data_IF_480657733066
#
_entry.id   IF_480657733066
#
_cell.length_a   1.000
_cell.length_b   1.000
_cell.length_c   1.000
_cell.angle_alpha   90.00
_cell.angle_beta   90.00
_cell.angle_gamma   90.00
#
_symmetry.space_group_name_H-M   'P 1'
#
loop_
_entity.id
_entity.type
_entity.pdbx_description
1 polymer ?
#
# COMPACT_ATOMS: atom_id res chain seq x y z
N UNK A 1 -7.23 15.19 -25.63
CA UNK A 1 -8.30 14.32 -25.22
C UNK A 1 -8.11 14.48 -24.01
N UNK A 2 -9.05 14.41 -23.36
CA UNK A 2 -9.25 14.52 -21.43
C UNK A 2 -8.49 13.80 -20.67
N UNK A 3 -7.12 14.01 -20.56
CA UNK A 3 -6.93 12.71 -19.59
C UNK A 3 -7.40 12.13 -18.41
N UNK A 4 -7.02 10.92 -17.97
CA UNK A 4 -8.16 9.87 -17.34
C UNK A 4 -6.70 10.04 -16.03
N UNK A 5 -7.65 10.02 -15.26
CA UNK A 5 -6.80 9.71 -13.38
C UNK A 5 -6.05 8.57 -13.52
N UNK A 6 -4.89 8.52 -13.79
CA UNK A 6 -3.94 6.95 -13.65
C UNK A 6 -3.58 6.24 -12.31
N UNK A 7 -3.66 5.41 -11.73
CA UNK A 7 -3.00 4.77 -10.70
C UNK A 7 -1.44 4.62 -10.88
N UNK A 8 -0.96 5.14 -9.96
CA UNK A 8 0.75 5.21 -9.56
C UNK A 8 1.20 4.43 -8.79
N UNK A 9 0.59 3.92 -7.89
CA UNK A 9 0.92 3.02 -6.65
C UNK A 9 0.01 2.56 -5.78
N UNK A 10 0.04 1.87 -5.08
CA UNK A 10 -0.18 1.97 -3.56
C UNK A 10 0.75 1.27 -2.67
N UNK A 11 0.68 2.07 -1.56
CA UNK A 11 1.38 2.28 -0.36
C UNK A 11 0.98 1.44 1.04
N UNK A 12 1.86 0.75 1.58
CA UNK A 12 1.10 0.05 3.08
C UNK A 12 2.32 0.92 4.06
N UNK A 13 1.29 1.59 4.94
CA UNK A 13 1.89 2.47 5.79
C UNK A 13 2.03 1.86 7.23
N UNK A 14 2.12 1.94 8.38
CA UNK A 14 2.27 1.05 9.24
C UNK A 14 3.11 2.13 10.25
N UNK A 15 2.22 2.11 11.83
CA UNK A 15 2.46 3.04 12.82
C UNK A 15 2.81 2.16 13.89
N UNK A 16 3.51 1.74 14.99
CA UNK A 16 3.50 0.96 15.96
C UNK A 16 4.27 1.77 17.28
N UNK A 17 4.41 1.36 18.58
CA UNK A 17 4.90 1.63 19.21
C UNK A 17 6.32 0.81 19.78
N UNK A 18 6.09 -0.46 19.10
CA UNK A 18 7.80 -0.96 19.14
C UNK A 18 7.91 -2.01 17.76
N UNK A 19 9.08 -2.46 17.93
CA UNK A 19 10.12 -2.63 16.93
C UNK A 19 9.60 -3.65 15.53
N UNK A 20 9.59 -3.05 14.73
CA UNK A 20 8.89 -3.54 13.06
C UNK A 20 9.84 -3.98 12.10
N UNK A 21 11.28 -4.07 12.65
CA UNK A 21 12.42 -4.48 11.48
C UNK A 21 11.98 -5.97 10.64
N UNK A 22 11.49 -6.86 12.05
CA UNK A 22 11.19 -8.25 11.45
C UNK A 22 9.61 -8.35 10.87
N UNK A 23 8.79 -7.71 10.73
CA UNK A 23 7.90 -7.17 9.82
C UNK A 23 8.22 -7.09 8.57
N UNK A 24 8.84 -5.88 9.02
CA UNK A 24 9.38 -5.15 7.22
C UNK A 24 10.01 -6.02 6.35
N UNK A 25 11.29 -7.22 6.99
CA UNK A 25 11.84 -7.79 6.53
C UNK A 25 10.99 -9.23 5.92
N UNK A 26 9.88 -9.88 6.50
CA UNK A 26 9.12 -10.53 6.22
C UNK A 26 8.26 -9.92 5.15
N UNK A 27 7.90 -8.82 4.41
CA UNK A 27 7.01 -8.09 4.12
C UNK A 27 8.08 -8.53 2.25
N UNK A 28 9.59 -7.86 2.93
CA UNK A 28 10.49 -7.38 1.63
C UNK A 28 10.11 -8.80 1.32
N UNK A 29 10.87 -10.06 1.89
CA UNK A 29 10.85 -11.69 1.44
C UNK A 29 10.17 -11.79 0.28
N UNK A 30 8.60 -11.34 0.43
CA UNK A 30 7.26 -11.37 0.14
C UNK A 30 7.20 -10.69 -1.26
N UNK A 31 8.04 -9.64 -1.64
CA UNK A 31 7.78 -8.79 -2.73
C UNK A 31 7.85 -7.34 -2.52
N UNK A 32 7.61 -6.80 -1.31
CA UNK A 32 7.70 -5.53 -1.31
C UNK A 32 9.18 -4.75 -0.91
N UNK A 33 8.72 -3.40 -1.27
CA UNK A 33 9.93 -2.55 -1.61
C UNK A 33 9.61 -1.40 -0.19
N UNK A 34 11.29 -1.53 0.68
CA UNK A 34 10.50 -0.80 1.76
C UNK A 34 11.13 0.51 1.32
N UNK A 35 10.27 1.60 1.09
CA UNK A 35 10.68 3.37 1.16
C UNK A 35 11.14 4.25 1.84
N UNK A 36 10.22 3.20 3.40
CA UNK A 36 10.64 4.36 4.37
C UNK A 36 10.81 3.41 5.83
N UNK A 37 11.56 2.82 6.61
CA UNK A 37 11.64 2.51 8.08
C UNK A 37 11.88 2.81 8.85
N UNK A 38 11.63 3.09 10.48
CA UNK A 38 12.39 3.89 11.11
C UNK A 38 11.30 4.41 12.88
N UNK A 39 11.90 4.62 13.26
CA UNK A 39 11.85 5.61 14.15
C UNK A 39 11.25 7.44 14.37
N UNK A 40 10.42 7.88 14.04
CA UNK A 40 10.39 9.04 13.79
C UNK A 40 10.34 9.81 15.34
N UNK A 41 10.18 10.95 14.82
CA UNK A 41 10.43 12.38 16.44
C UNK A 41 9.84 11.70 17.78
N UNK A 42 8.64 10.96 17.16
CA UNK A 42 7.47 10.98 18.46
C UNK A 42 7.78 9.89 19.09
N UNK A 43 9.01 9.16 19.01
CA UNK A 43 9.52 7.70 19.49
C UNK A 43 8.21 6.55 18.59
N UNK A 44 7.34 6.88 18.06
CA UNK A 44 6.97 5.94 17.16
C UNK A 44 7.79 5.40 15.86
N UNK A 45 7.69 4.18 15.75
CA UNK A 45 8.26 3.12 14.53
C UNK A 45 6.65 3.83 13.54
N UNK A 46 7.57 4.17 12.04
CA UNK A 46 6.86 4.22 10.89
C UNK A 46 7.61 3.26 10.10
N UNK A 47 6.95 2.91 8.90
CA UNK A 47 7.17 1.84 7.80
C UNK A 47 6.44 2.45 6.80
N UNK A 48 6.71 2.74 5.80
CA UNK A 48 5.95 2.98 4.30
C UNK A 48 6.47 1.87 2.96
N UNK A 49 5.95 0.96 2.80
CA UNK A 49 6.29 -0.21 1.48
C UNK A 49 5.42 -0.44 0.68
N UNK A 50 5.57 -0.63 -0.34
CA UNK A 50 5.30 -0.66 -1.95
C UNK A 50 5.67 -1.98 -2.56
N UNK A 51 4.87 -2.29 -3.48
CA UNK A 51 5.20 -3.80 -3.72
C UNK A 51 5.48 -3.31 -5.02
N UNK A 52 7.03 -3.54 -5.50
CA UNK A 52 7.60 -3.30 -7.03
C UNK A 52 6.47 -3.68 -8.13
N UNK A 53 6.30 -2.91 -9.34
CA UNK A 53 5.69 -3.46 -10.24
C UNK A 53 6.99 -4.10 -10.92
N UNK A 54 6.70 -5.08 -11.27
CA UNK A 54 8.05 -5.69 -12.37
C UNK A 54 7.84 -5.29 -13.26
N UNK A 55 9.16 -4.69 -14.05
CA UNK A 55 9.05 -4.22 -15.81
C UNK A 55 8.46 -4.49 -16.47
N UNK A 56 7.89 -5.88 -16.79
CA UNK A 56 6.66 -6.30 -17.56
C UNK A 56 5.88 -5.18 -17.97
N UNK A 57 5.66 -4.94 -19.10
CA UNK A 57 4.52 -3.42 -19.33
C UNK A 57 3.52 -4.01 -19.94
N UNK A 58 3.47 -5.60 -20.50
CA UNK A 58 1.81 -6.19 -20.15
C UNK A 58 1.59 -6.42 -18.66
N UNK A 59 2.03 -6.63 -17.66
CA UNK A 59 1.71 -7.24 -16.28
C UNK A 59 1.59 -5.81 -15.41
N UNK A 60 2.10 -4.42 -15.91
CA UNK A 60 1.37 -3.44 -14.90
C UNK A 60 0.62 -3.80 -14.30
N UNK A 61 0.58 -3.52 -12.95
CA UNK A 61 -0.44 -3.68 -11.88
C UNK A 61 -0.92 -2.05 -12.15
N UNK A 62 -1.46 -2.00 -13.61
CA UNK A 62 -2.13 -0.43 -13.30
C UNK A 62 -3.83 -0.37 -12.96
N UNK A 63 -3.79 -1.21 -11.99
CA UNK A 63 -4.83 -1.51 -11.52
C UNK A 63 -4.94 -1.47 -9.69
N UNK A 64 -5.59 -0.80 -9.42
CA UNK A 64 -5.04 -0.74 -7.71
C UNK A 64 -5.63 -2.31 -7.02
N UNK A 65 -6.57 -2.74 -7.69
CA UNK A 65 -7.41 -4.44 -6.95
C UNK A 65 -6.05 -5.24 -7.26
N UNK A 66 -5.12 -5.43 -8.27
CA UNK A 66 -4.39 -6.39 -8.10
C UNK A 66 -2.83 -6.16 -7.75
N UNK A 67 -2.84 -4.93 -7.26
CA UNK A 67 -1.63 -4.50 -6.35
C UNK A 67 -2.07 -4.87 -5.13
N UNK A 68 -3.31 -4.78 -4.74
CA UNK A 68 -3.81 -4.83 -3.09
C UNK A 68 -4.05 -6.33 -2.96
N UNK A 69 -4.57 -7.27 -3.75
CA UNK A 69 -4.76 -8.74 -3.51
C UNK A 69 -3.14 -9.14 -3.65
N UNK A 70 -1.90 -8.63 -4.40
CA UNK A 70 -0.86 -9.11 -4.08
C UNK A 70 -0.14 -8.80 -2.56
N UNK A 71 -0.46 -7.81 -2.03
CA UNK A 71 -0.12 -7.23 -0.59
C UNK A 71 -0.72 -8.10 0.30
N UNK A 72 -2.27 -7.75 0.32
CA UNK A 72 -2.96 -8.79 0.89
C UNK A 72 -2.91 -10.42 1.14
N UNK A 73 -1.86 -11.29 -0.30
CA UNK A 73 -1.30 -12.23 0.48
C UNK A 73 -0.45 -12.05 1.00
N UNK A 74 0.69 -11.37 1.16
CA UNK A 74 2.18 -11.50 1.14
C UNK A 74 1.69 -11.10 3.12
N UNK A 75 0.60 -10.60 3.25
CA UNK A 75 0.33 -10.03 4.96
C UNK A 75 -0.40 -11.45 5.42
N UNK A 76 -1.37 -11.91 4.50
CA UNK A 76 -1.67 -12.75 5.33
C UNK A 76 -0.56 -14.27 5.34
N UNK A 77 0.50 -14.47 4.31
CA UNK A 77 1.12 -15.54 4.72
C UNK A 77 2.34 -14.70 5.57
N UNK A 78 1.80 -14.33 6.63
CA UNK A 78 3.25 -13.70 7.57
C UNK A 78 2.99 -15.28 8.60
N UNK A 79 4.20 -15.37 8.56
CA UNK A 79 4.74 -16.04 9.96
C UNK A 79 4.25 -15.53 11.33
N UNK A 80 4.13 -16.60 12.47
CA UNK A 80 3.54 -16.29 13.78
C UNK A 80 4.58 -14.79 14.34
N UNK A 81 5.59 -15.06 14.43
CA UNK A 81 6.42 -13.45 14.55
C UNK A 81 6.06 -12.51 14.36
N UNK A 82 6.31 -12.25 13.26
CA UNK A 82 5.81 -10.94 12.41
C UNK A 82 3.89 -10.69 12.31
N UNK A 83 3.53 -11.69 12.24
CA UNK A 83 1.85 -11.56 12.33
C UNK A 83 1.58 -11.12 13.63
N UNK A 84 2.33 -11.27 15.01
CA UNK A 84 2.11 -10.63 15.98
C UNK A 84 2.13 -9.17 15.89
N UNK A 85 3.66 -8.84 15.30
CA UNK A 85 3.53 -7.30 15.30
C UNK A 85 2.71 -6.84 14.26
N UNK A 86 2.11 -7.44 13.13
CA UNK A 86 1.08 -6.90 12.18
C UNK A 86 0.01 -6.87 13.25
N UNK A 87 -0.49 -7.64 14.20
CA UNK A 87 -1.56 -7.50 14.83
C UNK A 87 -1.56 -6.30 15.94
N UNK A 88 -0.06 -6.05 16.42
CA UNK A 88 0.20 -4.84 17.46
C UNK A 88 0.45 -3.48 16.98
N UNK A 89 0.08 -3.29 15.54
CA UNK A 89 0.46 -1.93 14.71
C UNK A 89 -1.25 -1.22 15.80
N UNK A 90 -0.33 -0.25 15.77
CA UNK A 90 -1.68 0.49 15.66
C UNK A 90 -2.49 1.78 14.30
N UNK A 91 -1.96 1.51 13.24
CA UNK A 91 -2.09 2.08 12.18
C UNK A 91 -1.60 0.92 11.11
N UNK A 92 -2.43 0.55 10.34
CA UNK A 92 -2.74 -0.06 9.10
C UNK A 92 -2.78 0.27 8.04
N UNK A 93 -2.76 1.17 7.02
CA UNK A 93 -3.12 2.30 5.89
C UNK A 93 -2.72 1.61 4.49
N UNK A 94 -3.83 1.10 3.91
CA UNK A 94 -3.38 1.23 2.02
C UNK A 94 -3.58 2.41 1.55
N UNK A 95 -2.40 3.14 1.08
CA UNK A 95 -2.80 4.64 0.52
C UNK A 95 -2.48 4.34 -0.74
N UNK A 96 -3.85 4.71 -1.77
CA UNK A 96 -3.91 4.31 -3.06
C UNK A 96 -3.47 5.83 -3.99
N UNK A 97 -2.79 5.83 -5.06
CA UNK A 97 -1.99 6.75 -5.29
C UNK A 97 -2.61 7.10 -6.73
N UNK A 98 -3.09 8.20 -7.52
CA UNK A 98 -3.44 8.73 -8.50
C UNK A 98 -2.67 9.68 -8.87
N UNK A 99 -2.22 10.04 -10.44
CA UNK A 99 -2.05 11.09 -11.20
C UNK A 99 -3.31 11.59 -11.49
N UNK A 100 -3.84 12.90 -10.58
CA UNK A 100 -5.14 13.23 -11.62
C UNK A 100 -5.07 13.64 -13.26
N UNK A 101 -5.91 13.48 -13.89
CA UNK A 101 -5.95 14.05 -15.06
C UNK A 101 -7.31 15.18 -15.42
N UNK A 102 -7.69 15.37 -16.52
CA UNK A 102 -8.41 16.18 -16.91
C UNK A 102 -10.08 15.51 -15.98
N UNK A 103 -10.24 14.83 -15.69
CA UNK A 103 -11.63 13.69 -15.35
C UNK A 103 -12.08 14.20 -13.98
N UNK A 104 -13.35 14.19 -13.41
CA UNK A 104 -13.41 14.37 -11.57
C UNK A 104 -13.66 13.79 -11.20
N UNK A 105 -13.56 12.30 -11.17
CA UNK A 105 -13.27 10.84 -11.39
C UNK A 105 -12.65 9.84 -11.22
N UNK A 106 -12.43 9.35 -10.05
CA UNK A 106 -11.50 7.82 -10.24
C UNK A 106 -12.28 7.37 -9.76
N UNK A 107 -11.59 5.75 -10.27
CA UNK A 107 -12.39 4.24 -10.11
C UNK A 107 -11.61 3.12 -9.56
N UNK A 108 -11.74 2.78 -8.59
CA UNK A 108 -10.63 1.87 -7.85
C UNK A 108 -11.21 0.22 -8.22
N UNK A 109 -12.59 -0.03 -8.53
CA UNK A 109 -13.04 -1.24 -8.98
C UNK A 109 -12.85 -2.34 -7.97
N UNK A 110 -12.28 -1.93 -6.57
CA UNK A 110 -12.19 -2.57 -5.65
C UNK A 110 -13.03 -4.07 -5.46
N UNK A 111 -13.00 -5.01 -5.16
CA UNK A 111 -14.07 -6.07 -5.26
C UNK A 111 -14.29 -6.32 -3.87
N UNK A 112 -15.69 -6.78 -3.34
CA UNK A 112 -16.13 -7.11 -1.77
C UNK A 112 -15.29 -8.04 -0.94
N UNK A 113 -14.74 -9.18 -2.03
CA UNK A 113 -14.26 -9.85 -1.42
C UNK A 113 -12.59 -9.33 -0.60
N UNK A 114 -11.81 -8.41 -1.75
CA UNK A 114 -10.66 -7.65 -1.76
C UNK A 114 -11.08 -6.76 -0.24
N UNK A 115 -12.40 -6.12 -0.69
CA UNK A 115 -12.39 -5.09 0.39
C UNK A 115 -12.39 -5.92 1.87
N UNK A 116 -13.26 -7.18 2.31
CA UNK A 116 -13.35 -7.96 3.28
C UNK A 116 -11.82 -8.34 4.00
N UNK A 117 -11.20 -9.12 3.27
CA UNK A 117 -9.69 -9.23 3.49
C UNK A 117 -9.05 -7.99 4.19
N UNK A 118 -8.98 -6.83 3.68
CA UNK A 118 -8.29 -5.54 4.51
C UNK A 118 -9.29 -5.44 5.48
N UNK A 119 -10.61 -5.29 5.44
CA UNK A 119 -10.97 -5.39 7.25
C UNK A 119 -10.64 -6.46 7.86
N UNK A 120 -10.77 -7.48 7.49
CA UNK A 120 -10.17 -9.21 8.34
C UNK A 120 -8.55 -8.24 8.89
N UNK A 121 -7.93 -7.73 8.05
CA UNK A 121 -6.25 -7.22 8.75
C UNK A 121 -6.27 -6.18 9.38
N UNK A 122 -7.75 -5.84 9.75
CA UNK A 122 -7.98 -4.17 10.05
C UNK A 122 -7.31 -3.05 9.44
N UNK A 123 -6.92 -3.21 8.60
CA UNK A 123 -6.87 -2.08 7.49
C UNK A 123 -7.91 -0.46 7.31
N UNK A 124 -7.00 -0.03 7.08
CA UNK A 124 -7.53 1.24 6.48
C UNK A 124 -7.51 1.54 5.14
N UNK A 125 -7.91 2.45 4.71
CA UNK A 125 -7.95 3.17 2.62
C UNK A 125 -7.61 4.79 2.30
N UNK A 126 -6.48 5.03 2.35
CA UNK A 126 -6.30 6.55 1.80
C UNK A 126 -6.21 6.10 -0.07
N UNK A 127 -6.96 7.77 -0.56
CA UNK A 127 -6.90 7.77 -1.69
C UNK A 127 -5.92 9.26 -1.76
N UNK A 128 -4.39 8.76 -2.09
CA UNK A 128 -3.90 10.60 -2.68
C UNK A 128 -4.13 10.46 -4.24
N UNK A 129 -4.50 11.92 -4.55
CA UNK A 129 -4.51 12.20 -5.48
C UNK A 129 -3.68 13.41 -6.22
N UNK A 130 -2.53 13.11 -6.81
CA UNK A 130 -2.05 13.72 -6.92
C UNK A 130 -2.33 14.94 -7.98
N UNK A 131 -1.96 16.36 -8.29
CA UNK A 131 -2.44 17.47 -8.96
C UNK A 131 -1.90 17.07 -10.45
N UNK A 132 -2.99 17.73 -11.45
CA UNK A 132 -2.03 17.60 -12.69
C UNK A 132 -0.80 18.54 -12.76
N UNK A 133 0.58 18.27 -13.05
CA UNK A 133 1.14 19.16 -13.82
C UNK A 133 0.65 20.24 -14.45
N UNK A 134 0.48 21.62 -14.23
CA UNK A 134 0.03 22.82 -14.71
C UNK A 134 1.02 23.13 -15.31
N UNK A 135 1.25 22.97 -17.07
CA UNK A 135 2.15 23.49 -17.90
C UNK A 135 2.03 24.70 -17.36
N UNK A 136 3.17 25.28 -17.34
CA UNK A 136 3.53 26.31 -17.53
C UNK A 136 4.03 27.37 -18.47
#
# INVERSE_FOLDING_TARGET
>A
MKEVARYLNTDLDLIAEQDLTLLVQALETSGFYTLHAGVGDDGKWYATLEINEVADEALHLRQPELTIVLMLDAIEALDAPARALWDACMSKTLDIGYQCGDGARVRNELTNATLSRMSALGMGMFITLYPCDIDN
#
